data_IF_865963706878
#
_entry.id   IF_865963706878
#
_cell.length_a   1.000
_cell.length_b   1.000
_cell.length_c   1.000
_cell.angle_alpha   90.00
_cell.angle_beta   90.00
_cell.angle_gamma   90.00
#
_symmetry.space_group_name_H-M   'P 1'
#
loop_
_entity.id
_entity.type
_entity.pdbx_description
1 polymer ?
#
# COMPACT_ATOMS: atom_id res chain seq x y z
N UNK A 1 3.40 -29.68 35.33
CA UNK A 1 1.43 -29.40 35.54
C UNK A 1 1.40 -28.23 34.80
N UNK A 2 2.73 -26.97 34.84
CA UNK A 2 2.19 -26.09 34.41
C UNK A 2 2.32 -25.29 32.93
N UNK A 3 3.08 -26.35 32.33
CA UNK A 3 3.27 -26.25 30.73
C UNK A 3 2.19 -27.34 30.21
N UNK A 4 1.10 -28.67 30.85
CA UNK A 4 -0.34 -28.58 30.51
C UNK A 4 -0.96 -27.72 30.29
N UNK A 5 -0.91 -26.86 31.25
CA UNK A 5 -2.40 -25.94 31.40
C UNK A 5 -2.35 -24.53 30.47
N UNK A 6 -0.75 -24.32 30.27
CA UNK A 6 -0.74 -23.36 29.43
C UNK A 6 -1.23 -23.64 27.66
N UNK A 7 -0.78 -24.82 27.26
CA UNK A 7 -1.28 -25.48 25.84
C UNK A 7 -2.49 -25.17 25.88
N UNK A 8 -3.34 -25.69 26.78
CA UNK A 8 -5.10 -25.67 26.75
C UNK A 8 -5.46 -24.36 26.54
N UNK A 9 -4.71 -23.18 27.07
CA UNK A 9 -5.35 -22.13 27.14
C UNK A 9 -5.13 -21.68 25.61
N UNK A 10 -4.03 -21.85 24.94
CA UNK A 10 -3.23 -20.96 23.69
C UNK A 10 -4.64 -22.14 22.55
N UNK A 11 -4.84 -23.38 22.64
CA UNK A 11 -5.14 -24.14 21.62
C UNK A 11 -6.73 -23.30 21.90
N UNK A 12 -7.73 -23.64 23.37
CA UNK A 12 -9.23 -22.80 23.20
C UNK A 12 -9.08 -21.36 22.59
N UNK A 13 -7.97 -20.36 22.49
CA UNK A 13 -7.84 -18.95 22.29
C UNK A 13 -7.74 -19.19 20.54
N UNK A 14 -6.86 -20.29 20.05
CA UNK A 14 -6.68 -19.98 18.51
C UNK A 14 -7.92 -20.67 17.93
N UNK A 15 -8.71 -21.09 18.81
CA UNK A 15 -10.08 -21.75 18.35
C UNK A 15 -10.75 -20.71 18.11
N UNK A 16 -10.95 -20.12 19.31
CA UNK A 16 -11.61 -18.98 19.44
C UNK A 16 -11.47 -17.63 18.08
N UNK A 17 -10.11 -17.62 17.75
CA UNK A 17 -10.12 -17.22 16.96
C UNK A 17 -10.36 -17.75 15.51
N UNK A 18 -10.18 -18.60 15.19
CA UNK A 18 -10.79 -18.78 13.75
C UNK A 18 -12.13 -19.41 13.75
N UNK A 19 -12.78 -19.16 14.75
CA UNK A 19 -13.98 -19.15 14.90
C UNK A 19 -15.03 -17.54 14.51
N UNK A 20 -13.91 -16.50 14.85
CA UNK A 20 -14.23 -15.26 14.80
C UNK A 20 -13.66 -14.87 13.11
N UNK A 21 -12.63 -15.61 12.49
CA UNK A 21 -12.83 -15.22 10.94
C UNK A 21 -13.49 -15.69 10.35
N UNK A 22 -14.18 -16.97 10.32
CA UNK A 22 -15.07 -18.01 10.02
C UNK A 22 -16.93 -16.81 10.26
N UNK A 23 -17.10 -16.32 11.60
CA UNK A 23 -17.83 -15.60 11.95
C UNK A 23 -17.76 -14.05 11.11
N UNK A 24 -16.75 -13.29 11.06
CA UNK A 24 -16.84 -12.48 10.24
C UNK A 24 -17.12 -12.41 8.43
N UNK A 25 -16.75 -13.64 7.81
CA UNK A 25 -16.91 -14.08 6.69
C UNK A 25 -18.25 -14.08 6.20
N UNK A 26 -19.14 -14.84 7.69
CA UNK A 26 -20.48 -14.95 7.10
C UNK A 26 -21.49 -14.34 7.53
N UNK A 27 -21.09 -12.71 8.04
CA UNK A 27 -21.33 -11.79 8.41
C UNK A 27 -21.48 -10.68 7.70
N UNK A 28 -20.65 -11.04 6.26
CA UNK A 28 -20.27 -10.47 4.70
C UNK A 28 -20.97 -11.34 3.64
N UNK A 29 -21.35 -12.37 3.76
CA UNK A 29 -22.69 -12.99 3.24
C UNK A 29 -21.61 -14.59 2.61
N UNK A 30 -19.98 -14.48 2.83
CA UNK A 30 -19.33 -15.24 1.80
C UNK A 30 -18.98 -16.13 3.03
N UNK A 31 -17.37 -16.68 2.49
CA UNK A 31 -16.82 -18.11 3.55
C UNK A 31 -15.48 -17.91 3.02
N UNK A 32 -14.28 -17.88 3.60
CA UNK A 32 -13.03 -18.32 3.42
C UNK A 32 -12.86 -19.29 2.44
N UNK A 33 -12.37 -18.64 1.28
CA UNK A 33 -11.51 -19.69 0.41
C UNK A 33 -10.49 -20.10 1.16
N UNK A 34 -9.67 -21.19 0.49
CA UNK A 34 -8.49 -21.87 0.83
C UNK A 34 -7.43 -21.28 1.57
N UNK A 35 -6.94 -20.38 0.59
CA UNK A 35 -5.98 -19.41 1.07
C UNK A 35 -6.38 -18.34 2.16
N UNK A 36 -7.20 -17.96 2.13
CA UNK A 36 -7.40 -16.86 3.30
C UNK A 36 -8.05 -17.70 4.64
N UNK A 37 -8.47 -19.31 4.53
CA UNK A 37 -8.01 -20.03 5.51
C UNK A 37 -7.34 -20.45 6.20
N UNK A 38 -5.92 -20.63 5.14
CA UNK A 38 -4.44 -20.79 5.47
C UNK A 38 -3.99 -19.62 6.30
N UNK A 39 -4.65 -18.37 5.55
CA UNK A 39 -3.57 -17.04 6.09
C UNK A 39 -4.65 -17.00 7.92
N UNK A 40 -5.97 -17.19 7.74
CA UNK A 40 -6.47 -17.19 8.95
C UNK A 40 -5.87 -18.10 10.30
N UNK A 41 -5.35 -19.44 9.75
CA UNK A 41 -4.93 -20.21 10.85
C UNK A 41 -3.62 -19.65 11.37
N UNK A 42 -2.83 -19.21 10.45
CA UNK A 42 -1.50 -18.39 10.87
C UNK A 42 -1.65 -17.36 11.37
N UNK A 43 -2.53 -16.22 11.26
CA UNK A 43 -2.84 -15.06 11.90
C UNK A 43 -3.78 -15.71 13.61
N UNK A 44 -4.49 -16.95 13.30
CA UNK A 44 -4.79 -17.62 14.59
C UNK A 44 -4.12 -18.09 15.52
N UNK A 45 -2.89 -18.53 14.85
CA UNK A 45 -1.65 -19.14 15.48
C UNK A 45 -1.24 -18.00 16.37
N UNK A 46 -0.78 -17.12 15.86
CA UNK A 46 -0.11 -15.70 16.27
C UNK A 46 -1.17 -15.43 17.64
N UNK A 47 -1.87 -14.63 17.13
CA UNK A 47 -2.78 -14.14 18.13
C UNK A 47 -3.27 -14.71 19.15
N UNK A 48 -3.15 -16.56 19.56
CA UNK A 48 -2.80 -17.21 19.99
C UNK A 48 -1.80 -17.52 21.40
N UNK A 49 -0.86 -16.84 20.52
CA UNK A 49 0.44 -16.71 21.41
C UNK A 49 0.74 -17.68 22.39
N UNK A 50 1.02 -18.85 21.25
CA UNK A 50 1.05 -20.62 21.30
C UNK A 50 2.88 -20.87 22.34
N UNK A 51 3.97 -20.21 21.84
CA UNK A 51 4.70 -20.34 22.29
C UNK A 51 5.74 -18.56 21.59
N UNK A 52 6.75 -18.44 22.65
CA UNK A 52 7.52 -17.29 21.79
C UNK A 52 8.56 -17.48 20.26
N UNK A 53 8.12 -18.96 19.98
CA UNK A 53 8.86 -19.35 18.61
C UNK A 53 8.39 -18.76 17.64
N UNK A 54 6.41 -18.69 17.98
CA UNK A 54 5.60 -18.30 16.63
C UNK A 54 6.10 -16.86 16.15
N UNK A 55 6.38 -17.48 14.66
CA UNK A 55 6.83 -16.09 13.56
C UNK A 55 5.65 -15.37 13.50
N UNK A 56 5.85 -13.59 12.98
CA UNK A 56 4.61 -13.14 12.61
C UNK A 56 4.48 -13.65 11.43
N UNK A 57 3.42 -12.97 10.47
CA UNK A 57 2.99 -13.59 9.51
C UNK A 57 2.96 -11.77 8.35
N UNK A 58 3.35 -12.37 7.38
CA UNK A 58 3.63 -12.08 6.05
C UNK A 58 2.80 -12.11 5.27
N UNK A 59 1.36 -11.66 4.92
CA UNK A 59 0.41 -11.75 4.03
C UNK A 59 0.90 -11.38 2.33
N UNK A 60 0.65 -11.91 1.40
CA UNK A 60 1.16 -11.36 0.22
C UNK A 60 0.05 -11.56 -1.24
N UNK A 61 -0.20 -11.08 -1.76
CA UNK A 61 -1.03 -12.09 -3.47
C UNK A 61 -1.64 -10.03 -3.80
N UNK A 62 -2.32 -10.91 -4.96
CA UNK A 62 -3.19 -9.44 -5.40
C UNK A 62 -4.02 -8.88 -4.77
N UNK A 63 -4.39 -7.10 -4.89
CA UNK A 63 -5.07 -6.15 -4.84
C UNK A 63 -6.52 -6.98 -4.67
N UNK A 64 -7.52 -6.53 -3.35
CA UNK A 64 -8.99 -7.17 -2.91
C UNK A 64 -9.19 -8.39 -2.58
N UNK A 65 -7.99 -8.96 -2.26
CA UNK A 65 -7.88 -10.87 -1.74
C UNK A 65 -8.19 -10.72 -0.40
N UNK A 66 -8.76 -9.47 0.58
CA UNK A 66 -8.97 -9.54 1.80
C UNK A 66 -7.84 -9.74 2.43
N UNK A 67 -6.43 -9.59 2.29
CA UNK A 67 -5.23 -9.04 3.34
C UNK A 67 -5.38 -8.34 4.62
N UNK A 68 -5.90 -7.04 4.07
CA UNK A 68 -6.12 -6.20 5.72
C UNK A 68 -7.17 -6.47 6.11
N UNK A 69 -8.25 -6.65 5.47
CA UNK A 69 -9.53 -7.28 6.06
C UNK A 69 -9.18 -8.75 7.25
N UNK A 70 -8.15 -9.87 6.75
CA UNK A 70 -7.94 -10.83 7.64
C UNK A 70 -7.18 -10.31 8.40
N UNK A 71 -5.93 -9.16 8.41
CA UNK A 71 -5.48 -8.99 9.60
C UNK A 71 -5.98 -7.80 10.53
N UNK A 72 -7.52 -7.34 9.32
CA UNK A 72 -7.96 -6.17 10.52
C UNK A 72 -9.22 -7.50 11.64
N UNK A 73 -9.71 -8.55 11.34
CA UNK A 73 -10.29 -9.22 11.97
C UNK A 73 -9.18 -9.67 13.43
N UNK A 74 -8.33 -10.39 13.06
CA UNK A 74 -7.08 -10.52 14.06
C UNK A 74 -7.12 -9.17 14.90
N UNK A 75 -7.04 -8.06 14.31
CA UNK A 75 -6.52 -7.11 15.53
C UNK A 75 -7.86 -6.92 16.12
N UNK A 76 -9.03 -7.07 15.61
CA UNK A 76 -10.35 -6.61 16.43
C UNK A 76 -10.71 -7.75 17.58
N UNK A 77 -9.65 -8.84 17.72
CA UNK A 77 -9.62 -9.93 18.87
C UNK A 77 -8.74 -9.81 19.59
N UNK A 78 -7.80 -8.61 19.57
CA UNK A 78 -6.34 -8.59 20.41
C UNK A 78 -7.33 -7.86 21.56
N UNK A 79 -6.56 -7.51 22.54
CA UNK A 79 -6.87 -7.05 24.18
C UNK A 79 -6.56 -5.26 23.55
N UNK A 80 -7.66 -4.52 23.66
CA UNK A 80 -6.86 -2.83 23.56
C UNK A 80 -5.69 -2.68 24.37
N UNK A 81 -4.50 -1.60 23.06
CA UNK A 81 -3.74 -1.35 23.81
C UNK A 81 -2.57 -2.29 23.21
N UNK A 82 -3.09 -3.49 22.99
CA UNK A 82 -1.64 -4.24 22.65
C UNK A 82 -1.41 -4.52 20.72
N UNK A 83 -1.86 -3.88 20.43
CA UNK A 83 -1.52 -3.81 19.19
C UNK A 83 -1.31 -2.09 18.34
N UNK A 84 -0.58 -2.12 17.56
CA UNK A 84 -0.51 -0.91 17.00
C UNK A 84 -0.32 -1.39 15.13
N UNK A 85 -1.13 -0.35 14.60
CA UNK A 85 -1.27 -0.32 12.92
C UNK A 85 -0.53 1.14 12.29
N UNK A 86 0.30 0.18 11.28
CA UNK A 86 1.04 1.55 10.52
C UNK A 86 0.86 1.04 8.81
N UNK A 87 0.77 1.93 8.10
CA UNK A 87 1.32 1.88 6.68
C UNK A 87 2.77 1.82 7.11
N UNK A 88 3.46 0.57 6.03
CA UNK A 88 4.86 0.64 6.07
C UNK A 88 5.51 2.07 5.45
N UNK A 89 5.20 2.95 4.69
CA UNK A 89 5.79 4.21 4.65
C UNK A 89 5.96 5.00 5.69
N UNK A 90 4.63 4.95 6.55
CA UNK A 90 4.83 5.74 7.68
C UNK A 90 5.75 5.67 8.81
N UNK A 91 5.93 4.24 9.00
CA UNK A 91 7.08 3.27 9.58
C UNK A 91 7.76 4.12 9.12
N UNK A 92 8.45 3.79 8.16
CA UNK A 92 9.89 4.03 7.46
C UNK A 92 10.14 5.95 7.70
N UNK A 93 8.68 6.47 7.84
CA UNK A 93 9.13 8.04 8.16
C UNK A 93 9.46 8.56 9.09
N UNK A 94 8.31 7.61 10.09
CA UNK A 94 8.67 8.25 11.60
C UNK A 94 9.80 7.32 11.93
N UNK A 95 10.39 6.12 11.45
CA UNK A 95 12.06 6.05 11.70
C UNK A 95 12.93 6.92 11.74
N UNK A 96 13.25 7.45 10.36
CA UNK A 96 13.38 8.71 9.71
C UNK A 96 13.82 9.94 10.88
N UNK A 97 12.41 10.28 10.90
CA UNK A 97 11.93 11.59 12.06
C UNK A 97 12.87 11.00 13.59
N UNK A 98 13.04 9.68 14.07
CA UNK A 98 13.11 9.89 15.23
C UNK A 98 14.83 9.45 15.41
N UNK A 99 15.20 9.05 14.28
CA UNK A 99 16.68 9.03 14.42
C UNK A 99 17.39 10.60 14.06
N UNK A 100 16.22 11.36 13.41
CA UNK A 100 17.10 12.71 13.11
C UNK A 100 17.31 13.81 14.28
N UNK A 101 15.82 13.19 14.74
CA UNK A 101 15.57 14.34 16.08
C UNK A 101 16.41 13.37 17.25
N UNK A 102 17.34 12.75 17.32
CA UNK A 102 18.64 12.44 18.20
C UNK A 102 19.60 11.86 17.75
N UNK A 103 19.93 12.84 16.39
CA UNK A 103 21.38 12.99 15.41
C UNK A 103 22.01 12.96 16.66
N UNK A 104 23.35 12.09 16.64
CA UNK A 104 24.55 12.83 17.68
C UNK A 104 24.61 11.58 19.04
N UNK A 105 23.53 10.54 19.27
CA UNK A 105 23.94 9.41 19.93
C UNK A 105 23.95 7.90 19.19
N UNK A 106 24.78 6.98 20.04
CA UNK A 106 24.23 5.63 19.73
C UNK A 106 23.21 5.28 20.29
N UNK A 107 22.34 4.94 19.77
CA UNK A 107 20.93 4.25 20.03
C UNK A 107 19.66 5.06 19.34
N UNK A 108 20.24 5.90 18.52
CA UNK A 108 18.95 6.89 17.81
C UNK A 108 17.99 5.74 16.73
N UNK A 109 18.49 4.74 16.71
CA UNK A 109 17.51 3.86 16.06
C UNK A 109 16.95 3.24 16.88
N UNK A 110 17.19 2.87 17.72
CA UNK A 110 16.67 1.64 18.93
C UNK A 110 15.59 2.76 19.46
N UNK A 111 15.92 3.94 19.86
CA UNK A 111 14.77 4.70 20.46
C UNK A 111 13.66 5.11 19.26
N UNK A 112 14.16 5.40 18.24
CA UNK A 112 12.93 5.37 17.10
C UNK A 112 12.07 4.04 16.87
N UNK A 113 12.61 3.10 17.20
CA UNK A 113 12.14 1.87 16.96
C UNK A 113 11.32 1.76 18.59
N UNK A 114 11.68 2.23 19.75
CA UNK A 114 10.42 2.28 20.73
C UNK A 114 9.39 2.99 20.80
N UNK A 115 10.09 3.97 20.92
CA UNK A 115 8.76 5.18 19.91
C UNK A 115 7.54 4.65 18.77
N UNK A 116 7.96 4.05 17.83
CA UNK A 116 7.29 3.45 16.14
C UNK A 116 6.14 2.02 17.30
N UNK A 117 6.97 1.62 18.18
CA UNK A 117 6.29 0.07 19.00
C UNK A 117 5.05 0.54 20.34
N UNK A 118 5.51 1.46 21.03
CA UNK A 118 4.64 2.34 22.09
C UNK A 118 4.06 1.29 22.97
N UNK A 119 5.03 0.27 23.05
CA UNK A 119 4.53 -0.64 24.01
C UNK A 119 3.75 -2.11 23.28
N UNK A 120 3.46 -2.36 22.04
CA UNK A 120 2.18 -2.98 21.65
C UNK A 120 3.15 -4.28 21.53
N UNK A 121 2.42 -5.60 21.30
CA UNK A 121 2.80 -6.65 21.23
C UNK A 121 2.90 -7.26 19.98
N UNK A 122 1.44 -6.68 19.24
CA UNK A 122 1.79 -6.91 17.73
C UNK A 122 1.59 -5.75 16.99
N UNK A 123 2.53 -5.29 15.78
CA UNK A 123 2.38 -4.45 14.83
C UNK A 123 2.68 -5.13 13.53
N UNK A 124 0.92 -4.61 13.42
CA UNK A 124 0.76 -4.59 11.92
C UNK A 124 1.23 -3.26 11.31
N UNK A 125 1.77 -3.66 9.75
CA UNK A 125 2.27 -3.03 8.93
C UNK A 125 1.89 -3.04 7.33
N UNK A 126 0.74 -2.15 7.23
CA UNK A 126 -0.21 -2.49 6.61
C UNK A 126 0.79 -2.20 4.73
N UNK A 127 0.64 -2.62 3.60
CA UNK A 127 1.17 -2.16 2.39
C UNK A 127 2.67 -2.35 2.14
N UNK A 128 3.40 -3.21 2.70
CA UNK A 128 4.77 -3.33 3.11
C UNK A 128 5.59 -3.21 1.70
N UNK A 129 5.68 -2.27 1.19
CA UNK A 129 6.56 -2.03 -0.19
C UNK A 129 7.68 -1.80 0.55
N UNK A 130 8.69 -1.26 -0.21
CA UNK A 130 9.96 -0.26 -0.49
C UNK A 130 9.79 0.31 -1.26
N UNK A 131 9.64 1.73 -1.64
CA UNK A 131 10.09 2.58 -2.00
C UNK A 131 11.15 3.02 -2.74
N UNK A 132 12.38 2.64 -2.11
CA UNK A 132 13.85 3.33 -2.21
C UNK A 132 14.57 2.18 -1.35
N UNK A 133 16.05 1.94 -1.86
CA UNK A 133 16.81 1.04 -1.06
C UNK A 133 17.23 1.74 0.37
N UNK A 134 17.27 2.79 0.69
CA UNK A 134 17.31 3.14 1.91
C UNK A 134 16.35 3.04 2.60
N UNK A 135 14.94 3.04 2.54
CA UNK A 135 13.19 2.33 3.43
C UNK A 135 13.83 1.05 3.39
N UNK A 136 14.08 -0.17 2.18
CA UNK A 136 14.36 -1.46 2.38
C UNK A 136 15.70 -1.70 3.16
N UNK A 137 16.55 -0.72 3.79
CA UNK A 137 17.90 -1.17 4.79
C UNK A 137 17.30 -0.42 5.87
N UNK A 138 16.88 0.37 6.09
CA UNK A 138 16.02 0.69 7.18
C UNK A 138 14.95 -0.19 7.86
N UNK A 139 13.93 -0.66 7.05
CA UNK A 139 12.88 -1.33 7.13
C UNK A 139 13.67 -3.16 7.98
N UNK A 140 14.39 -3.56 6.90
CA UNK A 140 15.29 -4.74 7.74
C UNK A 140 15.73 -4.93 9.16
N UNK A 141 16.12 -3.39 9.47
CA UNK A 141 16.61 -3.04 10.66
C UNK A 141 15.37 -3.02 11.57
N UNK A 142 14.43 -2.67 11.08
CA UNK A 142 13.11 -2.40 12.17
C UNK A 142 12.66 -3.96 12.69
N UNK A 143 12.63 -4.57 11.40
CA UNK A 143 11.90 -6.31 11.46
C UNK A 143 12.29 -6.75 12.05
N UNK A 144 14.29 -6.89 12.51
CA UNK A 144 15.01 -7.56 12.77
C UNK A 144 14.73 -6.89 14.20
N UNK A 145 14.61 -5.85 14.72
CA UNK A 145 14.16 -5.23 15.96
C UNK A 145 13.14 -5.77 16.88
N UNK A 146 12.55 -6.25 16.26
CA UNK A 146 10.97 -6.69 16.94
C UNK A 146 10.59 -7.58 17.46
N UNK A 147 11.32 -9.08 17.19
CA UNK A 147 11.06 -9.96 17.89
C UNK A 147 12.20 -9.91 19.43
N UNK A 148 13.13 -9.01 19.84
CA UNK A 148 13.75 -9.19 20.98
C UNK A 148 12.41 -8.03 21.52
N UNK A 149 12.22 -7.61 21.02
CA UNK A 149 11.13 -6.75 21.82
C UNK A 149 9.79 -7.21 22.41
N UNK A 150 9.42 -8.65 21.91
CA UNK A 150 8.82 -9.32 21.72
C UNK A 150 7.32 -8.76 21.54
N UNK A 151 7.32 -8.81 20.27
CA UNK A 151 6.42 -7.51 19.17
C UNK A 151 6.67 -8.85 18.45
N UNK A 152 5.62 -9.01 17.34
CA UNK A 152 5.18 -10.11 16.40
C UNK A 152 4.44 -9.25 15.24
N UNK A 153 4.90 -9.44 14.02
CA UNK A 153 4.68 -8.71 13.21
C UNK A 153 3.73 -9.37 12.37
N UNK A 154 2.68 -8.62 12.09
CA UNK A 154 1.48 -9.09 10.93
C UNK A 154 2.47 -7.90 9.82
N UNK A 155 2.18 -8.35 8.13
CA UNK A 155 2.26 -7.30 7.54
C UNK A 155 1.70 -7.71 6.56
N UNK A 156 1.06 -6.68 5.53
CA UNK A 156 0.09 -6.64 4.38
C UNK A 156 1.09 -6.46 3.07
N UNK A 157 1.09 -7.14 1.94
CA UNK A 157 1.70 -6.88 0.22
C UNK A 157 0.82 -7.14 -0.65
N UNK A 158 1.16 -6.81 -1.47
CA UNK A 158 0.56 -6.71 -2.97
C UNK A 158 1.87 -7.81 -3.34
N UNK A 159 3.12 -8.19 -3.07
CA UNK A 159 4.15 -8.22 -3.44
C UNK A 159 5.20 -9.56 -2.37
N UNK A 160 5.09 -10.61 -3.34
CA UNK A 160 5.76 -11.93 -2.76
C UNK A 160 7.22 -11.19 -1.98
N UNK A 161 7.83 -11.52 -0.69
CA UNK A 161 9.20 -11.04 -0.64
C UNK A 161 10.08 -10.63 -1.40
N UNK A 162 10.53 -11.57 -2.67
CA UNK A 162 11.31 -11.27 -3.75
C UNK A 162 10.76 -10.12 -4.91
N UNK A 163 9.19 -9.51 -4.70
CA UNK A 163 8.89 -8.64 -5.64
C UNK A 163 9.47 -7.45 -5.04
N UNK A 164 9.46 -7.49 -3.80
CA UNK A 164 9.93 -5.98 -3.40
C UNK A 164 11.27 -5.43 -4.07
N UNK A 165 11.21 -4.03 -4.63
CA UNK A 165 11.97 -3.15 -5.21
C UNK A 165 12.38 -4.55 -6.21
N UNK A 166 11.19 -4.42 -7.46
CA UNK A 166 12.16 -5.82 -8.23
C UNK A 166 12.87 -4.92 -9.11
N UNK A 167 13.79 -3.90 -9.24
CA UNK A 167 14.08 -3.18 -10.42
C UNK A 167 15.27 -4.13 -9.92
N UNK A 168 16.61 -4.17 -11.30
CA UNK A 168 17.86 -5.06 -11.49
C UNK A 168 19.08 -4.92 -10.66
N UNK A 169 18.71 -3.08 -10.75
CA UNK A 169 20.29 -2.13 -10.25
C UNK A 169 20.25 -2.63 -8.90
N UNK A 170 18.86 -2.23 -8.01
CA UNK A 170 18.61 -2.00 -6.74
C UNK A 170 18.02 -3.51 -5.99
N UNK A 171 17.57 -4.35 -6.28
CA UNK A 171 17.36 -5.78 -6.32
C UNK A 171 18.49 -6.28 -5.01
N UNK A 172 19.75 -6.69 -5.38
CA UNK A 172 20.46 -6.77 -3.89
C UNK A 172 20.52 -5.83 -2.47
N UNK A 173 20.12 -4.56 -3.23
CA UNK A 173 19.94 -3.83 -1.61
C UNK A 173 18.53 -3.89 -0.98
N UNK A 174 17.71 -5.00 -1.42
CA UNK A 174 16.25 -5.47 -0.48
C UNK A 174 16.91 -6.75 -0.12
N UNK A 175 17.95 -7.34 -0.38
CA UNK A 175 17.80 -8.55 -0.30
C UNK A 175 18.01 -8.73 1.67
N UNK A 176 18.96 -7.92 2.20
CA UNK A 176 18.52 -7.95 3.47
C UNK A 176 17.17 -7.24 4.41
N UNK A 177 15.82 -6.40 3.61
CA UNK A 177 14.54 -7.02 4.06
C UNK A 177 13.94 -8.25 4.04
N UNK A 178 14.23 -8.84 2.77
CA UNK A 178 13.56 -9.87 2.09
C UNK A 178 14.29 -11.28 3.05
N UNK A 179 15.49 -11.40 3.28
CA UNK A 179 15.81 -12.34 4.71
C UNK A 179 14.96 -12.23 6.03
N UNK A 180 14.78 -10.55 6.36
CA UNK A 180 14.34 -10.33 7.83
C UNK A 180 12.60 -10.78 7.79
N UNK A 181 12.12 -10.63 6.82
CA UNK A 181 10.69 -11.29 6.90
C UNK A 181 10.85 -12.67 6.76
N UNK A 182 11.56 -13.49 5.58
CA UNK A 182 11.89 -14.74 6.09
C UNK A 182 11.79 -15.49 7.09
N UNK A 183 13.21 -14.72 7.83
CA UNK A 183 13.44 -14.89 9.19
C UNK A 183 12.67 -14.70 10.66
N UNK A 184 11.54 -13.61 10.31
CA UNK A 184 11.12 -13.32 11.47
C UNK A 184 9.30 -13.73 11.00
N UNK A 185 9.08 -14.18 9.95
CA UNK A 185 7.21 -14.34 9.20
C UNK A 185 7.64 -15.68 8.95
N UNK A 186 6.44 -15.93 8.97
CA UNK A 186 5.85 -17.23 7.84
C UNK A 186 5.22 -16.17 6.60
N UNK A 187 5.67 -16.71 5.75
CA UNK A 187 4.91 -15.83 4.47
C UNK A 187 3.85 -16.83 3.82
N UNK A 188 2.62 -16.01 3.68
CA UNK A 188 1.33 -16.36 3.10
C UNK A 188 1.11 -15.91 1.74
N UNK A 189 0.88 -16.23 1.00
CA UNK A 189 -0.13 -16.53 -0.26
C UNK A 189 -1.41 -16.07 -0.28
N UNK A 190 -2.22 -15.20 -0.53
CA UNK A 190 -3.47 -15.11 -0.47
C UNK A 190 -3.72 -14.28 -1.66
N UNK A 191 -4.09 -15.57 -2.88
CA UNK A 191 -4.58 -15.63 -4.21
C UNK A 191 -5.91 -15.63 -4.79
N UNK A 192 -6.77 -15.98 -3.88
CA UNK A 192 -7.98 -16.49 -4.26
C UNK A 192 -8.78 -15.88 -5.37
N UNK A 193 -9.60 -16.42 -5.97
CA UNK A 193 -10.20 -16.08 -7.51
C UNK A 193 -11.10 -15.11 -6.85
N UNK A 194 -11.76 -14.98 -6.20
CA UNK A 194 -12.44 -13.83 -5.52
C UNK A 194 -12.00 -12.03 -5.43
N UNK A 195 -12.36 -11.29 -6.14
CA UNK A 195 -12.33 -10.07 -5.94
C UNK A 195 -13.58 -9.56 -4.82
N UNK A 196 -13.25 -9.95 -3.42
CA UNK A 196 -13.81 -9.55 -2.34
C UNK A 196 -14.69 -7.91 -2.50
N UNK A 197 -13.74 -6.85 -3.15
CA UNK A 197 -14.38 -5.62 -3.34
C UNK A 197 -15.43 -5.59 -4.26
N UNK A 198 -15.80 -6.64 -5.61
CA UNK A 198 -16.66 -7.13 -6.53
C UNK A 198 -17.80 -6.95 -5.47
N UNK A 199 -17.87 -8.08 -5.03
CA UNK A 199 -19.11 -8.55 -3.89
C UNK A 199 -19.99 -7.32 -3.23
N UNK A 200 -19.40 -6.02 -2.83
CA UNK A 200 -19.75 -4.62 -2.54
C UNK A 200 -20.89 -5.31 -1.66
N UNK A 201 -20.77 -4.87 -0.40
CA UNK A 201 -21.36 -4.61 0.72
C UNK A 201 -20.87 -3.18 1.00
N UNK A 202 -21.84 -1.74 0.40
CA UNK A 202 -21.84 -0.31 0.88
C UNK A 202 -20.84 0.23 -0.66
N UNK A 203 -21.83 0.66 -1.21
CA UNK A 203 -21.47 1.61 -2.21
C UNK A 203 -19.82 2.17 -3.05
N UNK A 204 -19.47 1.35 -3.91
CA UNK A 204 -18.29 0.47 -4.53
C UNK A 204 -17.52 1.76 -4.34
N UNK A 205 -16.84 2.11 -3.61
CA UNK A 205 -15.94 3.23 -3.79
C UNK A 205 -14.67 2.87 -4.66
N UNK A 206 -14.41 4.17 -5.59
CA UNK A 206 -13.44 4.47 -6.60
C UNK A 206 -12.25 4.18 -6.34
N UNK A 207 -11.92 2.88 -6.92
CA UNK A 207 -10.43 2.72 -6.76
C UNK A 207 -9.86 2.60 -8.23
N UNK A 208 -8.50 1.78 -8.12
CA UNK A 208 -7.85 1.67 -9.29
C UNK A 208 -8.68 1.09 -10.43
N UNK A 209 -9.41 0.15 -10.75
CA UNK A 209 -10.16 -0.48 -11.34
C UNK A 209 -11.19 0.16 -12.05
N UNK A 210 -11.46 1.41 -11.89
CA UNK A 210 -12.36 2.67 -12.01
C UNK A 210 -11.78 3.76 -12.42
N UNK A 211 -10.63 3.56 -12.91
CA UNK A 211 -9.43 4.28 -13.29
C UNK A 211 -9.89 4.57 -15.00
N UNK A 212 -8.80 5.89 -16.05
CA UNK A 212 -9.35 5.83 -17.06
C UNK A 212 -8.08 6.05 -17.27
N UNK A 213 -7.61 6.16 -18.93
CA UNK A 213 -7.50 6.76 -19.86
C UNK A 213 -8.07 7.83 -20.71
N UNK A 214 -7.95 8.78 -20.74
CA UNK A 214 -9.08 9.40 -21.78
C UNK A 214 -7.98 10.69 -22.33
N UNK A 215 -8.11 9.97 -23.68
CA UNK A 215 -7.37 10.65 -25.09
C UNK A 215 -8.71 10.94 -25.75
N UNK A 216 -8.55 12.05 -26.46
CA UNK A 216 -7.71 13.44 -26.12
C UNK A 216 -8.17 14.35 -24.44
N UNK A 217 -8.99 13.83 -23.93
CA UNK A 217 -8.86 13.75 -22.73
C UNK A 217 -10.05 15.02 -22.55
N UNK A 218 -10.80 15.09 -23.18
CA UNK A 218 -12.10 16.54 -23.51
C UNK A 218 -12.71 16.50 -21.57
N UNK A 219 -13.10 17.35 -21.80
CA UNK A 219 -14.17 17.58 -20.98
C UNK A 219 -15.50 16.53 -20.82
N UNK A 220 -15.87 16.11 -21.89
CA UNK A 220 -17.47 15.10 -22.38
C UNK A 220 -16.51 13.72 -21.52
N UNK A 221 -15.28 13.37 -21.97
CA UNK A 221 -15.05 12.31 -21.65
C UNK A 221 -14.30 12.33 -20.47
N UNK A 222 -14.17 13.27 -19.32
CA UNK A 222 -14.09 13.18 -18.18
C UNK A 222 -15.39 13.39 -17.27
N UNK A 223 -16.89 13.70 -18.08
CA UNK A 223 -18.20 13.80 -17.68
C UNK A 223 -18.52 12.56 -17.70
N UNK A 224 -18.43 11.74 -18.75
CA UNK A 224 -18.34 10.39 -19.18
C UNK A 224 -17.43 9.46 -17.72
N UNK A 225 -16.54 9.65 -17.74
CA UNK A 225 -15.89 8.92 -16.59
C UNK A 225 -16.67 9.71 -14.80
N UNK A 226 -17.60 10.23 -15.50
CA UNK A 226 -18.41 10.50 -13.65
C UNK A 226 -17.65 11.94 -12.60
N UNK A 227 -16.54 12.67 -13.48
CA UNK A 227 -16.28 13.69 -13.00
C UNK A 227 -16.08 15.11 -13.47
N UNK A 228 -16.68 16.00 -12.54
CA UNK A 228 -16.84 17.14 -13.15
C UNK A 228 -15.07 18.26 -13.62
N UNK A 229 -15.01 18.62 -14.39
CA UNK A 229 -14.21 19.62 -14.56
C UNK A 229 -14.01 20.85 -13.67
N UNK A 230 -12.91 21.40 -12.93
CA UNK A 230 -12.50 22.26 -12.75
C UNK A 230 -13.06 23.70 -13.11
N UNK A 231 -13.74 24.48 -12.60
CA UNK A 231 -13.55 25.73 -13.02
C UNK A 231 -12.26 26.96 -12.96
N UNK A 232 -11.95 27.34 -13.80
CA UNK A 232 -10.71 28.32 -13.99
C UNK A 232 -10.63 29.02 -12.49
N UNK A 233 -11.48 29.19 -11.68
CA UNK A 233 -11.35 29.84 -10.30
C UNK A 233 -11.14 28.99 -9.92
N UNK A 234 -11.46 27.52 -9.49
CA UNK A 234 -11.32 26.53 -8.75
C UNK A 234 -9.50 26.60 -8.55
N UNK A 235 -8.54 26.98 -8.74
CA UNK A 235 -7.38 26.97 -8.81
C UNK A 235 -7.22 26.77 -7.59
N UNK A 236 -6.48 26.18 -6.44
CA UNK A 236 -6.02 25.69 -5.42
C UNK A 236 -4.41 25.79 -5.69
N UNK A 237 -3.93 26.08 -4.05
CA UNK A 237 -2.57 25.80 -3.46
C UNK A 237 -2.59 24.77 -2.42
N UNK A 238 -1.87 23.44 -2.62
CA UNK A 238 -2.07 22.66 -1.76
C UNK A 238 -0.90 22.29 -1.18
N UNK A 239 -0.77 22.29 0.55
CA UNK A 239 0.67 21.86 0.80
C UNK A 239 0.92 20.24 1.25
N UNK A 240 1.42 20.19 0.34
CA UNK A 240 2.33 18.69 0.10
C UNK A 240 3.62 18.19 0.35
N UNK A 241 4.10 17.42 1.23
CA UNK A 241 5.44 16.93 1.60
C UNK A 241 5.85 18.77 1.99
N UNK A 242 5.02 19.55 2.45
CA UNK A 242 5.72 20.72 3.36
C UNK A 242 5.69 22.05 2.52
N UNK A 243 5.56 21.24 0.81
CA UNK A 243 5.50 22.51 -0.20
C UNK A 243 4.10 22.74 -0.91
N UNK A 244 4.06 23.81 -1.66
CA UNK A 244 3.11 24.59 -2.42
C UNK A 244 2.86 23.69 -3.56
N UNK A 245 1.83 22.74 -3.65
CA UNK A 245 1.69 22.14 -4.98
C UNK A 245 0.26 22.66 -5.40
N UNK A 246 0.62 23.30 -6.64
CA UNK A 246 -0.51 24.29 -7.26
C UNK A 246 -1.57 22.65 -8.31
N UNK A 247 -2.50 23.26 -7.86
CA UNK A 247 -3.84 21.86 -8.36
C UNK A 247 -4.78 23.08 -9.19
N UNK A 248 -5.15 22.52 -10.15
CA UNK A 248 -6.25 22.58 -10.97
C UNK A 248 -7.57 23.19 -10.41
N UNK A 249 -7.90 22.27 -9.48
CA UNK A 249 -9.23 22.10 -8.81
C UNK A 249 -9.25 21.49 -7.42
N UNK A 250 -10.18 21.13 -6.39
CA UNK A 250 -10.57 19.61 -5.85
C UNK A 250 -11.91 19.77 -5.94
N UNK A 251 -12.52 19.37 -6.16
CA UNK A 251 -14.05 18.73 -6.88
C UNK A 251 -14.61 17.14 -6.01
N UNK A 252 -15.26 17.91 -5.14
CA UNK A 252 -15.83 16.69 -3.89
C UNK A 252 -14.48 15.95 -3.24
N UNK A 253 -14.27 14.46 -3.97
CA UNK A 253 -12.92 13.47 -3.25
C UNK A 253 -11.88 13.79 -4.47
N UNK A 254 -12.07 14.38 -5.56
CA UNK A 254 -11.25 14.22 -6.53
C UNK A 254 -10.42 15.28 -6.55
N UNK A 255 -8.85 15.09 -6.68
CA UNK A 255 -8.04 16.49 -6.82
C UNK A 255 -7.61 16.49 -8.58
N UNK A 256 -7.80 17.80 -9.45
CA UNK A 256 -7.52 17.94 -10.42
C UNK A 256 -5.73 18.90 -10.49
N UNK A 257 -4.50 18.00 -11.33
CA UNK A 257 -3.32 18.22 -11.08
C UNK A 257 -2.69 18.17 -12.82
N UNK A 258 -2.05 19.11 -13.21
CA UNK A 258 -1.91 18.98 -13.99
C UNK A 258 -0.14 18.44 -13.97
N UNK A 259 0.62 17.62 -15.17
CA UNK A 259 1.67 16.73 -15.27
C UNK A 259 2.59 17.65 -14.43
N UNK A 260 2.85 18.83 -15.53
CA UNK A 260 3.78 19.74 -15.37
C UNK A 260 4.13 20.16 -13.77
N UNK A 261 2.89 20.84 -13.13
CA UNK A 261 3.09 20.85 -11.34
C UNK A 261 3.52 19.88 -10.90
N UNK A 262 3.07 18.43 -11.06
CA UNK A 262 3.09 17.30 -10.28
C UNK A 262 4.59 16.33 -11.03
N UNK A 263 4.50 15.97 -12.13
CA UNK A 263 5.52 15.21 -12.43
C UNK A 263 6.90 16.11 -13.26
N UNK A 264 6.52 17.09 -13.63
CA UNK A 264 7.53 18.32 -13.92
C UNK A 264 8.18 19.00 -13.01
N UNK A 265 7.54 18.91 -11.90
CA UNK A 265 8.39 19.70 -10.67
C UNK A 265 8.94 18.77 -9.64
N UNK A 266 10.22 19.09 -8.81
CA UNK A 266 10.96 18.05 -7.90
C UNK A 266 9.88 17.67 -6.60
N UNK A 267 8.96 17.19 -7.53
CA UNK A 267 7.76 16.42 -6.30
C UNK A 267 8.65 15.02 -6.21
N UNK A 268 8.28 14.22 -4.77
CA UNK A 268 8.74 12.99 -4.35
C UNK A 268 7.71 12.24 -4.18
N UNK A 269 8.34 10.52 -4.54
CA UNK A 269 6.72 9.25 -3.94
C UNK A 269 6.13 10.28 -2.84
N UNK A 270 7.05 10.72 -1.85
CA UNK A 270 6.19 10.75 -0.70
C UNK A 270 4.59 12.03 -0.51
N UNK A 271 5.30 12.84 -1.99
CA UNK A 271 3.81 14.09 -2.14
C UNK A 271 3.02 13.24 -2.81
N UNK A 272 3.15 11.85 -3.83
CA UNK A 272 2.21 10.97 -4.38
C UNK A 272 1.50 10.69 -3.22
N UNK A 273 2.25 10.00 -2.16
CA UNK A 273 1.76 8.82 -1.06
C UNK A 273 1.26 10.22 -0.49
N UNK A 274 1.15 11.04 -0.08
CA UNK A 274 0.21 12.36 0.97
C UNK A 274 -1.14 12.79 -0.03
N UNK A 275 -0.85 12.61 -1.42
CA UNK A 275 -2.01 13.31 -2.08
C UNK A 275 -2.83 11.59 -2.20
N UNK A 276 -2.36 10.57 -2.30
CA UNK A 276 -3.24 9.48 -2.04
C UNK A 276 -3.75 9.16 -0.70
N UNK A 277 -3.61 9.74 0.08
CA UNK A 277 -4.42 9.73 1.44
C UNK A 277 -5.28 10.78 1.57
N UNK A 278 -5.01 11.80 0.91
CA UNK A 278 -6.10 12.89 1.18
C UNK A 278 -7.21 12.57 0.12
N UNK A 279 -7.02 12.03 -0.71
CA UNK A 279 -8.20 12.40 -2.74
C UNK A 279 -8.09 10.58 -2.71
N UNK A 280 -9.13 10.63 -3.21
CA UNK A 280 -9.76 9.07 -3.53
C UNK A 280 -9.43 9.37 -4.90
N UNK A 281 -9.67 9.71 -5.50
CA UNK A 281 -9.69 10.45 -7.06
C UNK A 281 -8.42 11.31 -7.39
N UNK A 282 -7.22 10.94 -8.30
CA UNK A 282 -6.33 12.00 -8.77
C UNK A 282 -6.48 12.01 -10.42
N UNK A 283 -6.88 13.38 -11.13
CA UNK A 283 -7.28 13.59 -12.33
C UNK A 283 -5.83 14.00 -12.36
N UNK A 284 -5.03 13.40 -13.78
CA UNK A 284 -3.57 14.07 -14.14
C UNK A 284 -3.87 14.29 -15.55
N UNK A 285 -4.30 15.71 -15.39
CA UNK A 285 -4.18 16.36 -16.82
C UNK A 285 -3.03 16.93 -17.92
N UNK A 286 -2.93 16.75 -19.14
CA UNK A 286 -1.70 17.15 -19.80
C UNK A 286 -0.78 16.42 -19.69
N UNK A 287 -0.72 14.89 -19.44
CA UNK A 287 0.25 14.41 -19.81
C UNK A 287 0.64 13.52 -20.80
N UNK A 288 1.91 14.44 -21.34
CA UNK A 288 2.46 14.26 -23.29
C UNK A 288 2.84 12.62 -23.24
N UNK A 289 3.38 12.41 -24.60
CA UNK A 289 4.14 11.57 -24.83
C UNK A 289 5.21 11.51 -23.56
N UNK A 290 5.70 10.42 -23.34
CA UNK A 290 6.68 10.44 -22.06
C UNK A 290 7.92 10.33 -23.04
N UNK A 291 7.94 9.99 -24.45
CA UNK A 291 9.75 10.25 -24.88
C UNK A 291 9.87 12.07 -24.88
N UNK A 292 8.74 12.86 -24.81
CA UNK A 292 9.16 13.87 -25.32
C UNK A 292 9.39 14.68 -23.58
N UNK A 293 9.35 14.43 -22.78
CA UNK A 293 10.26 14.66 -21.40
C UNK A 293 11.48 14.29 -20.82
N UNK A 294 11.86 14.83 -19.81
CA UNK A 294 12.95 14.07 -19.17
C UNK A 294 13.02 13.35 -18.08
N UNK A 295 13.96 12.26 -17.66
CA UNK A 295 13.98 11.12 -17.23
C UNK A 295 13.31 11.32 -15.79
N UNK A 296 13.64 12.33 -15.21
CA UNK A 296 13.33 12.78 -14.00
C UNK A 296 11.86 12.65 -13.96
N UNK A 297 10.91 13.16 -15.10
CA UNK A 297 9.26 13.53 -15.13
C UNK A 297 8.77 12.43 -15.20
N UNK A 298 9.50 11.37 -16.28
CA UNK A 298 8.60 9.80 -16.37
C UNK A 298 9.30 9.41 -15.24
N UNK A 299 10.33 9.22 -14.40
CA UNK A 299 10.13 9.13 -12.89
C UNK A 299 9.07 8.89 -12.05
N UNK A 300 8.92 10.28 -11.80
CA UNK A 300 7.75 10.68 -10.91
C UNK A 300 6.73 10.42 -11.60
N UNK A 301 6.25 9.88 -12.94
CA UNK A 301 4.88 10.10 -13.34
C UNK A 301 5.09 8.11 -13.01
N UNK A 302 5.75 7.31 -13.24
CA UNK A 302 5.78 6.08 -12.72
C UNK A 302 5.62 5.14 -11.47
N UNK A 303 6.29 6.38 -10.60
CA UNK A 303 6.19 6.73 -9.05
C UNK A 303 4.87 6.78 -8.89
N UNK A 304 4.23 7.79 -9.20
CA UNK A 304 2.69 8.59 -9.27
C UNK A 304 1.82 7.01 -9.72
N UNK A 305 1.67 6.36 -10.89
CA UNK A 305 1.10 5.39 -11.58
C UNK A 305 1.02 3.92 -10.13
N UNK A 306 2.14 3.86 -9.83
CA UNK A 306 2.81 2.82 -8.69
C UNK A 306 1.87 3.42 -7.05
N UNK A 307 2.19 4.23 -6.75
CA UNK A 307 1.26 4.94 -5.67
C UNK A 307 -0.20 4.87 -5.56
N UNK A 308 -0.54 5.17 -6.91
CA UNK A 308 -2.01 4.83 -7.06
C UNK A 308 -2.92 3.15 -7.16
N UNK A 309 -1.50 2.97 -8.30
CA UNK A 309 -2.08 1.04 -8.14
C UNK A 309 -2.02 0.60 -6.24
N UNK A 310 -0.70 0.62 -5.74
CA UNK A 310 -0.96 0.18 -4.34
C UNK A 310 -1.63 0.95 -3.58
N UNK A 311 -2.01 1.94 -3.34
CA UNK A 311 -3.57 2.38 -2.87
C UNK A 311 -4.45 1.96 -2.99
N UNK A 312 -4.59 1.40 -4.46
CA UNK A 312 -6.12 1.48 -5.02
C UNK A 312 -6.83 2.77 -4.82
N UNK A 313 -6.16 3.70 -5.27
CA UNK A 313 -6.62 5.39 -5.82
C UNK A 313 -7.34 5.27 -7.02
N UNK A 314 -8.46 6.05 -7.03
CA UNK A 314 -8.72 5.93 -8.77
C UNK A 314 -7.76 6.93 -9.47
N UNK A 315 -6.68 6.98 -10.44
CA UNK A 315 -6.02 7.58 -11.31
C UNK A 315 -6.87 7.52 -12.37
N UNK A 316 -7.36 8.70 -12.78
CA UNK A 316 -8.01 9.19 -14.37
C UNK A 316 -7.07 9.81 -15.23
N UNK A 317 -6.02 9.62 -15.95
CA UNK A 317 -4.96 10.45 -17.24
C UNK A 317 -6.31 11.35 -17.90
N UNK A 318 -5.82 12.29 -18.37
CA UNK A 318 -5.80 13.38 -19.11
C UNK A 318 -4.75 13.67 -20.27
N UNK A 319 -4.42 12.62 -21.49
CA UNK A 319 -3.69 12.86 -22.57
C UNK A 319 -4.09 12.97 -23.44
N UNK A 320 -2.95 14.14 -24.55
CA UNK A 320 -3.53 14.26 -25.95
C UNK A 320 -2.88 13.37 -27.10
N UNK A 321 -2.42 11.93 -26.37
CA UNK A 321 -2.27 10.89 -27.07
C UNK A 321 -3.18 9.36 -26.66
N UNK A 322 -2.68 8.58 -27.05
CA UNK A 322 -3.04 7.11 -26.77
C UNK A 322 -2.49 6.53 -25.97
N UNK A 323 -2.68 5.47 -24.74
CA UNK A 323 -2.29 4.94 -23.64
C UNK A 323 -0.78 4.41 -24.06
N UNK A 324 -0.64 3.75 -25.11
CA UNK A 324 0.29 3.21 -26.35
C UNK A 324 0.94 4.06 -26.67
N UNK A 325 0.29 5.34 -27.04
CA UNK A 325 1.75 6.30 -28.00
C UNK A 325 2.55 7.01 -26.72
N UNK A 326 1.66 7.56 -25.57
CA UNK A 326 2.16 7.81 -24.65
C UNK A 326 3.52 7.20 -23.67
N UNK A 327 3.87 5.93 -24.06
CA UNK A 327 4.49 4.93 -23.09
C UNK A 327 5.16 4.17 -24.03
N UNK A 328 5.53 5.20 -25.15
CA UNK A 328 6.27 4.43 -26.24
C UNK A 328 7.68 5.01 -26.14
N UNK A 329 8.65 4.05 -26.26
CA UNK A 329 10.12 4.31 -26.28
C UNK A 329 10.93 4.62 -24.64
N UNK A 330 12.05 4.31 -23.71
CA UNK A 330 12.44 4.42 -23.30
C UNK A 330 12.03 4.94 -21.79
N UNK A 331 11.01 4.79 -21.31
CA UNK A 331 10.61 4.42 -20.03
C UNK A 331 11.17 3.28 -19.10
N UNK A 332 11.75 3.34 -18.27
CA UNK A 332 12.14 2.42 -17.26
C UNK A 332 11.06 1.35 -16.93
N UNK A 333 11.00 0.41 -16.64
CA UNK A 333 9.72 -0.49 -16.33
C UNK A 333 9.30 -0.65 -16.73
N UNK A 334 8.93 0.00 -18.07
CA UNK A 334 7.66 0.12 -19.53
C UNK A 334 6.75 -0.72 -18.84
N UNK A 335 7.48 -2.11 -19.05
CA UNK A 335 6.60 -3.65 -18.75
C UNK A 335 5.57 -3.26 -17.45
N UNK A 336 6.21 -3.05 -16.32
CA UNK A 336 5.29 -2.70 -15.86
C UNK A 336 4.05 -1.50 -15.24
N UNK A 337 4.71 -0.57 -15.90
CA UNK A 337 3.50 0.14 -15.76
C UNK A 337 2.70 0.14 -17.06
N UNK A 338 3.20 -0.23 -17.98
CA UNK A 338 2.01 -0.29 -19.22
C UNK A 338 1.24 -1.52 -18.44
N UNK A 339 1.58 -2.77 -17.84
CA UNK A 339 0.75 -3.40 -17.27
C UNK A 339 -0.39 -2.96 -16.32
N UNK A 340 -0.12 -2.28 -15.57
CA UNK A 340 -1.02 -1.39 -14.74
C UNK A 340 -1.60 -0.28 -15.42
N UNK A 341 -1.32 0.19 -16.16
CA UNK A 341 -2.35 1.51 -16.85
C UNK A 341 -3.19 0.57 -17.90
N UNK A 342 -2.61 -0.41 -18.75
CA UNK A 342 -3.78 -1.47 -19.32
C UNK A 342 -4.72 -1.85 -18.68
N UNK A 343 -4.59 -1.89 -17.10
CA UNK A 343 -6.36 -2.34 -15.79
C UNK A 343 -7.18 -0.81 -16.20
N UNK A 344 -6.22 0.33 -16.71
CA UNK A 344 -7.67 1.50 -16.72
C UNK A 344 -8.40 1.42 -17.92
N UNK A 345 -9.19 1.80 -17.86
CA UNK A 345 -10.73 1.89 -18.79
C UNK A 345 -9.97 2.63 -20.08
N UNK A 346 -9.69 1.96 -21.06
CA UNK A 346 -9.45 2.89 -22.24
C UNK A 346 -10.77 3.73 -22.87
N UNK A 347 -11.18 4.80 -23.29
CA UNK A 347 -12.29 5.42 -23.34
C UNK A 347 -12.62 4.25 -24.76
N UNK A 348 -14.12 4.37 -24.73
CA UNK A 348 -14.99 3.78 -26.00
C UNK A 348 -14.94 5.17 -26.36
N UNK A 349 -15.00 5.22 -27.94
CA UNK A 349 -15.51 6.85 -28.62
C UNK A 349 -16.95 6.77 -28.43
N UNK A 350 -16.99 8.14 -27.98
CA UNK A 350 -18.15 7.99 -27.63
C UNK A 350 -19.15 8.54 -29.23
N UNK A 351 -20.16 7.37 -28.77
CA UNK A 351 -20.84 7.19 -30.47
C UNK A 351 -22.33 8.12 -30.54
#
# INVERSE_FOLDING_TARGET
MAQRTAGRGGQHRRDQLRGAFDAAAAAMGSHLDPEQRTAADRLADLGAGLDDSTPGVYLHGPVGRGKTWLADVLLSQLPEGTSTRLHAYDAARQLHRGIARRSGGRGGLEAAIDDVVGGATVLLLDELHAHDPGDAMLLSRFLRALPPRGVRLVATSNFAPEGLLPGPQHHHLVLPLISALRETCAVVEVAGPVDHRALGHGGARPGWSSGAWLGPGSAAQLAAAGLAEPAPGDRVVLQVGGRPLRALGVVGEAVHLHFDDLCGAPTSTGDALELSERFRTLVLAGVPALSSVGEQARRRFADLVDVCWDRDVRLVVRSAVAAEEALDAGVRDRERLVSRLSLLRADAPAR
#
